data_IF_368299418615
#
_entry.id   IF_368299418615
#
_cell.length_a   1.000
_cell.length_b   1.000
_cell.length_c   1.000
_cell.angle_alpha   90.00
_cell.angle_beta   90.00
_cell.angle_gamma   90.00
#
_symmetry.space_group_name_H-M   'P 1'
#
loop_
_entity.id
_entity.type
_entity.pdbx_description
1 polymer ?
#
# COMPACT_ATOMS: atom_id res chain seq x y z
N UNK A 1 14.56 7.85 -3.52
CA UNK A 1 14.64 8.77 -2.73
C UNK A 1 14.88 10.57 -3.34
N UNK A 2 14.38 10.98 -2.21
CA UNK A 2 14.70 12.47 -3.01
C UNK A 2 16.05 13.27 -3.25
N UNK A 3 16.86 12.19 -2.23
CA UNK A 3 18.43 12.62 -2.72
C UNK A 3 18.87 11.63 -3.94
N UNK A 4 20.29 11.96 -4.03
CA UNK A 4 20.89 11.14 -4.86
C UNK A 4 21.99 9.71 -4.27
N UNK A 5 21.34 8.52 -4.08
CA UNK A 5 21.91 7.76 -3.55
C UNK A 5 23.34 7.71 -3.66
N UNK A 6 24.33 7.72 -2.56
CA UNK A 6 25.87 7.33 -2.25
C UNK A 6 26.28 5.87 -3.05
N UNK A 7 25.36 5.31 -2.68
CA UNK A 7 25.65 3.60 -3.03
C UNK A 7 24.14 3.34 -2.55
N UNK A 8 24.37 1.53 -3.30
CA UNK A 8 22.81 0.26 -2.72
C UNK A 8 22.93 -0.85 -3.22
N UNK A 9 22.43 -1.65 -2.46
CA UNK A 9 22.77 -3.11 -2.65
C UNK A 9 20.61 -3.35 -2.92
N UNK A 10 21.05 -4.21 -4.38
CA UNK A 10 19.72 -5.16 -4.57
C UNK A 10 19.55 -6.59 -4.27
N UNK A 11 21.60 -7.00 -3.33
CA UNK A 11 21.10 -8.53 -3.62
C UNK A 11 21.23 -8.78 -1.82
N UNK A 12 20.45 -9.15 -1.26
CA UNK A 12 21.06 -9.64 0.72
C UNK A 12 22.24 -10.04 0.91
N UNK A 13 22.49 -10.99 -0.02
CA UNK A 13 23.89 -11.78 0.17
C UNK A 13 25.04 -10.86 0.18
N UNK A 14 24.94 -9.98 -0.68
CA UNK A 14 26.09 -8.73 -1.38
C UNK A 14 25.75 -7.69 0.09
N UNK A 15 24.72 -6.99 0.54
CA UNK A 15 24.38 -6.85 1.71
C UNK A 15 24.98 -7.20 2.76
N UNK A 16 24.34 -8.35 3.34
CA UNK A 16 24.99 -8.75 4.76
C UNK A 16 26.54 -9.47 4.26
N UNK A 17 27.00 -10.36 3.40
CA UNK A 17 27.98 -10.83 3.57
C UNK A 17 28.19 -12.42 3.76
N UNK A 18 29.12 -12.80 3.29
CA UNK A 18 28.87 -14.83 4.17
C UNK A 18 28.59 -14.94 5.62
N UNK A 19 28.07 -15.35 6.24
CA UNK A 19 28.27 -16.23 7.23
C UNK A 19 27.88 -15.14 8.09
N UNK A 20 27.23 -14.11 7.53
CA UNK A 20 26.62 -12.96 8.53
C UNK A 20 25.22 -12.61 8.85
N UNK A 21 24.42 -11.70 9.61
CA UNK A 21 23.37 -11.41 10.04
C UNK A 21 22.94 -9.96 9.49
N UNK A 22 21.56 -9.83 9.78
CA UNK A 22 21.00 -8.43 9.58
C UNK A 22 21.75 -7.22 11.08
N UNK A 23 22.27 -8.33 11.83
CA UNK A 23 23.07 -7.55 13.27
C UNK A 23 24.19 -6.81 13.27
N UNK A 24 24.82 -7.71 11.78
CA UNK A 24 25.98 -7.32 11.48
C UNK A 24 26.61 -7.42 10.12
N UNK A 25 25.78 -6.54 9.21
CA UNK A 25 25.98 -6.58 7.58
C UNK A 25 27.44 -5.67 7.19
N UNK A 26 27.84 -6.24 6.21
CA UNK A 26 29.21 -6.02 5.56
C UNK A 26 28.95 -4.95 4.91
N UNK A 27 28.03 -4.54 4.23
CA UNK A 27 27.84 -3.41 3.98
C UNK A 27 27.99 -2.12 4.94
N UNK A 28 27.32 -2.37 5.89
CA UNK A 28 27.32 -1.32 7.03
C UNK A 28 28.96 -1.02 7.86
N UNK A 29 29.80 -2.21 8.30
CA UNK A 29 30.96 -2.60 8.78
C UNK A 29 31.76 -1.49 7.72
N UNK A 30 31.57 -1.82 6.14
CA UNK A 30 32.72 -1.16 5.45
C UNK A 30 32.03 0.24 5.22
N UNK A 31 30.98 0.89 5.87
CA UNK A 31 30.18 2.53 5.87
C UNK A 31 29.90 2.73 3.83
N UNK A 32 29.62 1.79 2.91
CA UNK A 32 29.26 1.79 2.28
C UNK A 32 28.45 0.03 1.11
N UNK A 33 27.63 0.92 0.46
CA UNK A 33 26.55 -0.93 -0.50
C UNK A 33 28.29 -0.70 -1.59
N UNK A 34 27.48 -1.87 -2.03
CA UNK A 34 28.59 -2.65 -3.39
C UNK A 34 27.95 -2.12 -4.76
N UNK A 35 26.56 -1.66 -4.62
CA UNK A 35 26.44 -1.39 -5.89
C UNK A 35 25.78 -2.67 -6.48
N UNK A 36 25.30 -3.30 -5.96
CA UNK A 36 25.32 -4.81 -6.48
C UNK A 36 23.64 -4.73 -7.02
N UNK A 37 23.59 -5.19 -8.41
CA UNK A 37 21.99 -5.81 -8.75
C UNK A 37 21.75 -7.15 -8.61
N UNK A 38 20.37 -7.63 -8.34
CA UNK A 38 19.92 -9.07 -8.35
C UNK A 38 19.98 -9.42 -9.82
N UNK A 39 20.59 -10.51 -9.54
CA UNK A 39 20.84 -11.86 -10.56
C UNK A 39 20.64 -13.22 -9.46
N UNK A 40 19.62 -13.12 -9.65
CA UNK A 40 18.75 -14.49 -8.63
C UNK A 40 19.06 -14.52 -7.56
N UNK A 41 18.36 -15.17 -6.78
CA UNK A 41 18.32 -15.24 -4.93
C UNK A 41 17.64 -13.84 -4.61
N UNK A 42 17.79 -13.70 -2.98
CA UNK A 42 16.78 -12.69 -2.40
C UNK A 42 16.81 -11.61 -2.55
N UNK A 43 15.94 -10.91 -3.05
CA UNK A 43 15.67 -9.10 -3.24
C UNK A 43 15.99 -8.34 -1.87
N UNK A 44 16.39 -7.77 -1.80
CA UNK A 44 16.48 -6.43 -0.95
C UNK A 44 16.54 -5.13 -1.87
N UNK A 45 16.65 -4.07 -0.46
CA UNK A 45 16.65 -2.92 -1.00
C UNK A 45 17.44 -1.89 -0.04
N UNK A 46 19.05 -1.86 -0.32
CA UNK A 46 19.96 -0.79 0.87
C UNK A 46 20.33 0.34 0.21
N UNK A 47 19.74 1.24 0.14
CA UNK A 47 20.37 2.68 0.20
C UNK A 47 21.02 3.49 1.28
N UNK A 48 21.85 4.14 0.38
CA UNK A 48 22.89 5.10 1.48
C UNK A 48 22.89 6.24 0.70
N UNK A 49 22.27 7.39 1.86
CA UNK A 49 22.47 8.78 1.06
C UNK A 49 23.11 8.94 2.47
N UNK A 50 24.55 10.30 1.74
CA UNK A 50 25.46 11.20 3.27
C UNK A 50 24.66 12.34 3.58
N UNK A 51 24.40 12.54 5.09
CA UNK A 51 24.12 14.08 5.16
C UNK A 51 25.18 14.94 6.20
N UNK A 52 24.64 15.98 5.63
CA UNK A 52 25.73 16.73 6.46
C UNK A 52 24.79 17.19 7.32
N UNK A 53 24.37 17.25 8.91
CA UNK A 53 23.72 18.27 9.24
C UNK A 53 24.66 19.02 10.42
N UNK A 54 24.54 20.20 10.44
CA UNK A 54 24.93 21.47 11.14
C UNK A 54 24.53 21.48 12.77
N UNK A 55 25.50 21.92 13.57
CA UNK A 55 24.90 21.77 14.91
C UNK A 55 23.34 22.88 14.89
N UNK A 56 22.82 22.68 15.81
CA UNK A 56 21.31 23.09 15.86
C UNK A 56 20.28 23.03 14.40
N UNK A 57 20.45 22.02 13.39
CA UNK A 57 19.84 22.07 12.29
C UNK A 57 19.47 20.55 12.20
N UNK A 58 18.66 20.39 11.49
CA UNK A 58 17.46 19.20 11.14
C UNK A 58 17.52 19.15 9.96
N UNK A 59 18.47 18.12 9.09
CA UNK A 59 18.32 17.50 8.25
C UNK A 59 17.26 16.22 7.86
N UNK A 60 16.92 15.97 6.59
CA UNK A 60 16.02 15.34 6.37
C UNK A 60 16.12 14.54 4.92
N UNK A 61 15.81 13.02 4.59
CA UNK A 61 15.79 12.15 3.46
C UNK A 61 14.12 11.41 3.31
N UNK A 62 13.52 11.58 2.40
CA UNK A 62 12.75 10.63 1.71
C UNK A 62 13.04 9.49 1.21
N UNK A 63 12.96 8.48 1.68
CA UNK A 63 12.92 7.06 0.47
C UNK A 63 11.23 6.51 0.26
N UNK A 64 10.91 6.83 -0.99
CA UNK A 64 9.84 5.75 -1.83
C UNK A 64 9.48 4.30 -1.92
N UNK A 65 8.82 3.77 -1.20
CA UNK A 65 8.82 2.44 -2.27
C UNK A 65 7.13 2.52 -2.65
N UNK A 66 6.99 1.92 -3.66
CA UNK A 66 5.68 1.45 -4.31
C UNK A 66 5.47 0.84 -5.34
N UNK A 67 4.52 0.72 -6.04
CA UNK A 67 4.65 0.17 -7.19
C UNK A 67 3.60 1.08 -8.47
N UNK A 68 3.95 0.27 -9.55
CA UNK A 68 4.25 1.26 -10.92
C UNK A 68 3.29 0.13 -11.75
N UNK A 69 1.78 1.02 -12.34
CA UNK A 69 1.22 0.62 -13.43
C UNK A 69 2.42 -0.03 -14.84
N UNK A 70 2.31 -0.78 -15.49
CA UNK A 70 3.04 -1.32 -16.34
C UNK A 70 3.11 -0.29 -17.32
N UNK A 71 2.00 0.67 -17.48
CA UNK A 71 2.18 1.97 -18.27
C UNK A 71 3.01 2.80 -18.32
N UNK A 72 3.45 2.89 -17.37
CA UNK A 72 4.33 4.20 -16.76
C UNK A 72 5.57 3.60 -16.44
N UNK A 73 6.63 4.95 -16.59
CA UNK A 73 8.28 4.32 -16.69
C UNK A 73 8.72 4.95 -15.51
N UNK A 74 10.12 4.52 -14.73
CA UNK A 74 10.76 5.26 -13.52
C UNK A 74 10.88 6.83 -14.04
N UNK A 75 11.29 7.41 -15.44
CA UNK A 75 11.50 8.53 -15.96
C UNK A 75 10.18 9.36 -15.37
N UNK A 76 8.54 8.92 -15.57
CA UNK A 76 7.50 10.16 -15.12
C UNK A 76 7.18 10.37 -14.18
N UNK A 77 8.17 9.13 -12.39
CA UNK A 77 7.23 9.21 -11.73
C UNK A 77 8.69 9.75 -10.73
N UNK A 78 9.81 9.61 -10.74
CA UNK A 78 10.90 10.07 -10.26
C UNK A 78 11.08 11.62 -9.97
N UNK A 79 10.99 12.45 -10.73
CA UNK A 79 10.84 13.78 -11.01
C UNK A 79 9.72 14.37 -10.12
N UNK A 80 8.76 13.89 -10.31
CA UNK A 80 7.49 14.00 -8.92
C UNK A 80 8.15 13.83 -7.71
N UNK A 81 8.67 12.93 -7.62
CA UNK A 81 8.94 12.35 -5.73
C UNK A 81 9.88 13.14 -5.71
N UNK A 82 11.04 13.65 -6.40
CA UNK A 82 11.51 14.97 -6.12
C UNK A 82 11.49 16.29 -6.25
N UNK A 83 10.36 16.43 -6.06
CA UNK A 83 10.01 17.71 -5.83
C UNK A 83 9.92 18.16 -4.21
N UNK A 84 10.10 19.64 -4.22
CA UNK A 84 10.33 20.32 -2.65
C UNK A 84 8.58 19.81 -1.81
N UNK A 85 8.90 19.25 -1.14
CA UNK A 85 8.19 18.90 0.21
C UNK A 85 6.89 17.88 -0.63
N UNK A 86 7.34 17.37 -1.29
CA UNK A 86 6.03 16.44 -1.99
C UNK A 86 6.19 14.89 -1.14
N UNK A 87 6.73 14.76 -0.11
CA UNK A 87 6.76 13.47 1.04
C UNK A 87 5.59 14.43 1.80
N UNK A 88 6.07 15.38 2.58
CA UNK A 88 5.28 16.80 2.78
C UNK A 88 3.55 16.64 2.91
N UNK A 89 3.44 17.16 1.09
CA UNK A 89 1.92 17.11 1.36
C UNK A 89 1.55 15.83 0.86
N UNK A 90 2.32 14.78 0.17
CA UNK A 90 1.38 13.35 0.16
C UNK A 90 0.91 13.13 1.65
N UNK A 91 1.61 13.15 3.25
CA UNK A 91 1.06 12.85 3.96
C UNK A 91 0.49 13.97 4.05
N UNK A 92 0.12 15.02 3.87
CA UNK A 92 -1.10 15.83 4.92
C UNK A 92 -2.15 15.74 3.88
N UNK A 93 -2.33 15.25 2.61
CA UNK A 93 -2.95 14.32 1.44
C UNK A 93 -4.07 13.35 2.20
N UNK A 94 -3.23 12.12 2.47
CA UNK A 94 -3.42 11.11 3.60
C UNK A 94 -4.06 11.56 4.63
N UNK A 95 -3.48 12.26 5.79
CA UNK A 95 -4.65 12.53 6.85
C UNK A 95 -5.38 13.50 6.56
N UNK A 96 -5.76 14.14 5.30
CA UNK A 96 -6.83 15.19 5.13
C UNK A 96 -8.20 13.78 4.23
N UNK A 97 -7.31 12.93 4.07
CA UNK A 97 -8.24 11.74 3.50
C UNK A 97 -8.94 11.06 4.02
N UNK A 98 -8.18 10.60 5.11
CA UNK A 98 -8.58 10.05 6.19
C UNK A 98 -9.82 10.87 7.56
N UNK A 99 -9.22 11.99 7.64
CA UNK A 99 -10.04 12.92 8.47
C UNK A 99 -11.23 13.59 7.87
N UNK A 100 -11.48 13.61 6.68
CA UNK A 100 -13.01 13.39 5.63
C UNK A 100 -13.26 12.20 5.65
N UNK A 101 -12.90 10.85 5.68
CA UNK A 101 -13.71 9.81 5.44
C UNK A 101 -14.48 9.27 7.37
N UNK A 102 -13.27 9.91 7.96
CA UNK A 102 -13.96 9.56 9.57
C UNK A 102 -14.89 9.99 10.34
N UNK A 103 -15.04 11.92 9.41
CA UNK A 103 -15.98 11.94 9.81
C UNK A 103 -17.59 12.58 9.14
N UNK A 104 -17.37 11.39 7.81
CA UNK A 104 -18.63 11.09 7.53
C UNK A 104 -19.65 10.62 8.61
N UNK A 105 -19.65 9.93 9.13
CA UNK A 105 -20.24 8.62 10.27
C UNK A 105 -20.08 9.32 11.41
N UNK A 106 -20.40 9.87 12.61
CA UNK A 106 -19.56 9.94 14.18
C UNK A 106 -20.84 9.52 15.11
N UNK A 107 -20.93 8.94 15.83
CA UNK A 107 -21.76 8.75 17.02
C UNK A 107 -20.91 9.07 18.37
N UNK A 108 -21.95 9.94 18.90
CA UNK A 108 -21.51 10.07 20.44
C UNK A 108 -22.11 9.64 21.47
N UNK A 109 -21.19 8.83 22.35
CA UNK A 109 -21.70 7.97 23.22
C UNK A 109 -20.85 7.70 24.73
N UNK A 110 -21.74 7.95 25.89
CA UNK A 110 -20.72 7.94 27.41
C UNK A 110 -19.40 6.96 27.30
N UNK A 111 -19.42 6.21 26.69
CA UNK A 111 -18.49 4.89 26.66
C UNK A 111 -17.53 5.47 25.84
N UNK A 112 -16.08 5.80 26.02
CA UNK A 112 -15.01 6.06 25.18
C UNK A 112 -14.49 5.02 24.39
N UNK A 113 -14.52 4.36 25.09
CA UNK A 113 -14.18 2.74 24.29
C UNK A 113 -14.87 2.48 23.03
N UNK A 114 -15.84 2.40 22.93
CA UNK A 114 -17.59 2.14 22.39
C UNK A 114 -17.08 3.47 21.09
N UNK A 115 -17.38 4.34 21.73
CA UNK A 115 -17.17 5.68 20.26
C UNK A 115 -16.17 5.59 19.87
N UNK A 116 -14.87 5.12 20.22
CA UNK A 116 -13.52 5.43 19.74
C UNK A 116 -13.50 3.69 18.44
N UNK A 117 -13.88 2.52 19.07
CA UNK A 117 -14.71 1.73 18.14
C UNK A 117 -15.61 2.08 16.54
N UNK A 118 -16.39 2.74 17.11
CA UNK A 118 -17.12 3.21 16.32
C UNK A 118 -16.90 3.94 15.11
N UNK A 119 -16.29 4.95 15.72
CA UNK A 119 -16.09 6.43 15.01
C UNK A 119 -14.67 6.28 14.12
N UNK A 120 -12.95 5.32 14.54
CA UNK A 120 -12.25 5.27 13.94
C UNK A 120 -12.07 3.63 13.38
N UNK A 121 -11.75 2.80 14.58
CA UNK A 121 -11.60 1.21 14.40
C UNK A 121 -12.34 0.82 13.36
N UNK A 122 -13.52 0.89 13.35
CA UNK A 122 -14.37 0.04 12.70
C UNK A 122 -14.72 0.70 10.83
N UNK A 123 -14.81 1.71 10.74
CA UNK A 123 -14.27 2.54 9.45
C UNK A 123 -13.33 2.05 8.72
N UNK A 124 -12.07 2.28 9.75
CA UNK A 124 -10.94 1.51 9.01
C UNK A 124 -10.77 0.16 8.69
N UNK A 125 -11.35 -0.56 9.90
CA UNK A 125 -11.55 -2.16 9.25
C UNK A 125 -12.40 -2.25 7.92
N UNK A 126 -13.72 -1.42 7.97
CA UNK A 126 -14.87 -1.45 6.74
C UNK A 126 -13.73 -0.77 5.53
N UNK A 127 -12.61 0.40 5.84
CA UNK A 127 -11.84 0.00 4.41
C UNK A 127 -10.92 -1.03 4.19
N UNK A 128 -10.60 -1.50 5.20
CA UNK A 128 -9.32 -2.33 4.87
C UNK A 128 -10.26 -3.45 4.16
N UNK A 129 -11.11 -4.24 4.51
CA UNK A 129 -12.05 -5.26 4.10
C UNK A 129 -12.67 -4.83 2.49
N UNK A 130 -12.96 -3.47 2.37
CA UNK A 130 -13.56 -3.09 0.48
C UNK A 130 -12.78 -3.11 0.03
N UNK A 131 -11.66 -2.61 0.56
CA UNK A 131 -10.29 -2.08 -1.12
C UNK A 131 -9.28 -2.83 -0.62
N UNK A 132 -8.78 -3.38 0.61
CA UNK A 132 -7.47 -4.00 0.34
C UNK A 132 -7.62 -5.75 0.36
N UNK A 133 -8.89 -5.83 1.20
CA UNK A 133 -8.87 -7.31 1.59
C UNK A 133 -9.80 -8.56 0.70
N UNK A 134 -10.74 -7.88 -0.46
CA UNK A 134 -11.57 -8.35 -1.19
C UNK A 134 -10.73 -8.17 -2.74
N UNK A 135 -9.62 -7.56 -3.14
CA UNK A 135 -9.14 -7.18 -4.09
C UNK A 135 -8.29 -8.64 -4.02
N UNK A 136 -7.94 -9.16 -5.29
CA UNK A 136 -7.18 -9.68 -5.43
C UNK A 136 -5.40 -9.25 -4.49
N UNK A 137 -5.17 -9.33 -3.34
CA UNK A 137 -4.24 -8.62 -2.68
C UNK A 137 -3.16 -9.97 -2.63
N UNK A 138 -2.21 -9.69 -2.50
CA UNK A 138 -0.85 -10.55 -2.44
C UNK A 138 -1.12 -11.13 -0.76
N UNK A 139 -0.82 -9.91 0.02
CA UNK A 139 -1.04 -10.04 1.19
C UNK A 139 -2.35 -10.99 2.10
N UNK A 140 -3.45 -10.74 1.00
CA UNK A 140 -4.61 -11.39 1.86
C UNK A 140 -4.88 -12.53 1.26
N UNK A 141 -5.14 -12.57 0.38
CA UNK A 141 -5.28 -14.20 -0.74
C UNK A 141 -4.44 -14.64 -1.41
N UNK A 142 -3.06 -13.91 -1.66
CA UNK A 142 -2.33 -14.29 -2.88
C UNK A 142 -2.72 -14.31 -3.91
N UNK A 143 -2.46 -14.75 -5.06
CA UNK A 143 -2.55 -14.58 -6.87
C UNK A 143 -3.96 -15.21 -6.65
N UNK A 144 -4.09 -16.55 -6.04
CA UNK A 144 -5.08 -17.64 -6.64
C UNK A 144 -6.48 -17.41 -6.08
N UNK A 145 -6.59 -16.71 -5.59
CA UNK A 145 -8.06 -15.97 -5.47
C UNK A 145 -8.42 -14.73 -5.90
N UNK A 146 -9.89 -15.32 -6.54
CA UNK A 146 -10.92 -14.20 -7.11
C UNK A 146 -11.98 -13.51 -5.86
N UNK A 147 -12.26 -12.52 -6.59
CA UNK A 147 -13.06 -11.92 -5.83
C UNK A 147 -14.28 -12.76 -5.81
N UNK A 148 -14.66 -12.73 -4.52
CA UNK A 148 -16.23 -13.17 -3.33
C UNK A 148 -17.32 -12.38 -4.31
N UNK A 149 -18.29 -13.24 -4.56
CA UNK A 149 -19.56 -11.96 -4.64
C UNK A 149 -20.02 -11.86 -3.77
N UNK A 150 -20.93 -12.80 -2.77
CA UNK A 150 -21.30 -12.45 -1.21
C UNK A 150 -20.69 -11.33 -0.37
N UNK A 151 -19.38 -11.95 -0.33
CA UNK A 151 -18.38 -11.07 0.59
C UNK A 151 -18.38 -9.92 0.38
N UNK A 152 -18.29 -9.44 -0.70
CA UNK A 152 -18.13 -7.82 -1.35
C UNK A 152 -19.29 -7.62 -1.15
N UNK A 153 -20.17 -7.85 -1.74
CA UNK A 153 -21.84 -7.17 -1.27
C UNK A 153 -22.17 -7.06 -0.01
N UNK A 154 -21.48 -7.97 1.35
CA UNK A 154 -21.62 -7.18 2.74
C UNK A 154 -20.58 -6.32 2.92
N UNK A 155 -19.39 -6.14 2.32
CA UNK A 155 -18.04 -5.11 2.36
C UNK A 155 -18.96 -3.79 2.07
N UNK A 156 -19.78 -3.87 1.04
CA UNK A 156 -20.26 -2.62 0.67
C UNK A 156 -21.66 -2.02 1.84
N UNK A 157 -22.16 -3.04 2.00
CA UNK A 157 -22.79 -2.13 3.21
C UNK A 157 -21.98 -1.43 4.13
N UNK A 158 -21.26 -1.96 4.49
CA UNK A 158 -20.30 -1.25 5.20
C UNK A 158 -19.73 -0.43 4.83
N UNK A 159 -19.34 -0.18 3.59
CA UNK A 159 -18.44 1.08 3.31
C UNK A 159 -19.39 2.52 2.74
N UNK A 160 -20.81 1.98 3.04
CA UNK A 160 -21.48 3.04 1.64
C UNK A 160 -21.58 4.21 2.60
N UNK A 161 -21.36 4.32 3.99
CA UNK A 161 -21.72 5.59 4.54
C UNK A 161 -20.46 6.15 4.47
N UNK A 162 -19.20 5.79 3.98
CA UNK A 162 -17.90 6.24 4.20
C UNK A 162 -18.04 7.11 2.69
N UNK A 163 -17.93 6.27 1.87
CA UNK A 163 -17.40 6.22 -0.07
C UNK A 163 -18.73 5.44 -0.37
N UNK A 164 -19.59 6.53 -0.69
CA UNK A 164 -21.37 5.87 -1.84
C UNK A 164 -20.77 5.87 -3.23
N UNK A 165 -19.55 6.81 -3.82
CA UNK A 165 -18.83 6.28 -4.91
C UNK A 165 -18.55 5.10 -5.19
N UNK A 166 -17.19 4.44 -4.57
CA UNK A 166 -16.58 3.30 -4.96
C UNK A 166 -17.56 2.18 -4.83
N UNK A 167 -18.45 2.04 -3.30
CA UNK A 167 -19.64 1.20 -3.21
C UNK A 167 -20.36 0.90 -4.40
N UNK A 168 -20.95 2.16 -5.05
CA UNK A 168 -21.79 1.77 -6.19
C UNK A 168 -20.93 1.12 -7.50
N UNK A 169 -20.09 1.84 -7.83
CA UNK A 169 -18.69 0.89 -8.64
C UNK A 169 -18.63 -0.25 -8.67
N UNK A 170 -18.25 -0.69 -7.11
CA UNK A 170 -18.23 -1.86 -6.67
C UNK A 170 -19.33 -2.96 -7.27
N UNK A 171 -20.75 -2.09 -6.67
CA UNK A 171 -21.98 -2.73 -6.52
C UNK A 171 -22.23 -3.28 -8.46
N UNK A 172 -21.94 -2.35 -8.90
CA UNK A 172 -21.99 -2.31 -10.58
C UNK A 172 -21.20 -3.12 -10.98
N UNK A 173 -19.94 -3.53 -10.82
CA UNK A 173 -18.95 -4.44 -11.06
C UNK A 173 -19.74 -5.49 -10.52
N UNK A 174 -20.43 -5.68 -9.57
CA UNK A 174 -20.54 -7.63 -9.10
C UNK A 174 -22.06 -7.66 -10.10
N UNK A 175 -22.97 -6.91 -10.19
CA UNK A 175 -23.64 -7.06 -11.20
C UNK A 175 -23.79 -7.49 -12.76
N UNK A 176 -22.18 -7.07 -13.02
CA UNK A 176 -21.56 -7.58 -14.54
C UNK A 176 -21.15 -8.98 -14.52
N UNK A 177 -21.48 -9.77 -13.26
CA UNK A 177 -21.08 -11.28 -12.84
C UNK A 177 -22.12 -11.85 -13.00
N UNK A 178 -23.21 -11.28 -12.96
CA UNK A 178 -24.78 -12.00 -13.05
C UNK A 178 -24.84 -12.58 -14.09
N UNK A 179 -25.95 -13.71 -14.19
CA UNK A 179 -26.38 -14.64 -15.38
C UNK A 179 -27.49 -13.93 -15.27
N UNK A 180 -28.08 -13.76 -16.61
CA UNK A 180 -29.33 -13.17 -16.73
C UNK A 180 -30.55 -14.31 -16.17
N UNK A 181 -30.35 -15.17 -15.75
CA UNK A 181 -31.07 -16.70 -14.89
C UNK A 181 -31.27 -15.95 -13.68
N UNK A 182 -30.17 -14.14 -13.07
CA UNK A 182 -30.26 -14.31 -11.88
C UNK A 182 -29.32 -14.96 -11.07
N UNK A 183 -28.58 -15.97 -11.67
CA UNK A 183 -28.06 -16.50 -11.16
C UNK A 183 -26.56 -16.07 -10.57
N UNK A 184 -25.73 -16.05 -9.60
CA UNK A 184 -24.13 -14.92 -9.46
C UNK A 184 -23.32 -16.13 -9.55
N UNK A 185 -21.70 -15.87 -10.38
CA UNK A 185 -20.77 -16.59 -10.02
C UNK A 185 -20.47 -16.52 -8.65
N UNK A 186 -19.23 -17.53 -7.46
CA UNK A 186 -19.00 -17.63 -6.44
C UNK A 186 -18.07 -16.69 -6.63
N UNK A 187 -17.12 -16.53 -7.00
CA UNK A 187 -16.09 -15.92 -7.09
C UNK A 187 -15.57 -15.35 -8.98
N UNK A 188 -15.08 -14.75 -8.88
CA UNK A 188 -14.58 -14.12 -10.25
C UNK A 188 -12.55 -13.06 -9.92
N UNK A 189 -12.17 -13.09 -11.30
CA UNK A 189 -11.20 -12.91 -11.32
C UNK A 189 -11.72 -11.52 -12.06
N UNK A 190 -11.26 -10.20 -11.52
CA UNK A 190 -11.58 -8.77 -11.83
C UNK A 190 -10.33 -8.37 -13.22
N UNK A 191 -9.15 -8.86 -12.88
CA UNK A 191 -8.61 -8.62 -14.05
C UNK A 191 -8.68 -9.34 -15.38
N UNK A 192 -8.85 -10.15 -15.19
CA UNK A 192 -9.09 -11.76 -16.17
C UNK A 192 -10.33 -11.97 -17.03
N UNK A 193 -11.63 -10.71 -16.07
CA UNK A 193 -12.91 -10.79 -16.42
C UNK A 193 -13.15 -12.12 -16.28
N UNK A 194 -12.72 -13.22 -16.03
CA UNK A 194 -13.61 -14.95 -16.26
C UNK A 194 -14.13 -15.14 -15.13
N UNK A 195 -15.07 -15.77 -14.92
CA UNK A 195 -15.28 -16.22 -13.46
C UNK A 195 -14.65 -17.55 -13.35
N UNK A 196 -14.54 -17.54 -11.68
CA UNK A 196 -14.39 -18.82 -11.75
C UNK A 196 -15.28 -20.12 -11.65
N UNK A 197 -14.77 -21.33 -12.40
CA UNK A 197 -15.31 -22.32 -13.12
C UNK A 197 -15.61 -23.40 -11.38
#
# INVERSE_FOLDING_TARGET
SDRKLNSYDADRSKFLGSYRSLREPVSIERGYCSNSQLRGGEAMFAGQVCLSCKAGKTESVAFYLGTMEQTATASDVIPKLRENDYAKNAFASVKQYWENRLSAFQVEVPDASAQRMANTWNPIQAYVNFHVCREISYYATGTIRGIGMRDCAQDILANIAYDLKSSKEKLRLLFTQQYQCGKTVHYFYPVEKRPAL
#
